data_IF_109257452228
#
_entry.id   IF_109257452228
#
_cell.length_a   1.000
_cell.length_b   1.000
_cell.length_c   1.000
_cell.angle_alpha   90.00
_cell.angle_beta   90.00
_cell.angle_gamma   90.00
#
_symmetry.space_group_name_H-M   'P 1'
#
loop_
_entity.id
_entity.type
_entity.pdbx_description
1 polymer ?
#
# COMPACT_ATOMS: atom_id res chain seq x y z
N UNK A 1 19.97 -0.78 -8.96
CA UNK A 1 19.41 0.63 -8.91
C UNK A 1 18.15 0.88 -8.15
N UNK A 2 16.93 0.12 -8.55
CA UNK A 2 15.72 0.23 -8.10
C UNK A 2 15.63 -0.81 -6.38
N UNK A 3 16.29 -1.38 -5.99
CA UNK A 3 16.20 -2.20 -5.10
C UNK A 3 16.48 -1.32 -3.70
N UNK A 4 17.38 -0.19 -3.98
CA UNK A 4 17.80 0.71 -2.85
C UNK A 4 16.81 1.74 -2.70
N UNK A 5 15.98 1.75 -3.52
CA UNK A 5 15.19 2.64 -2.97
C UNK A 5 14.24 2.21 -2.35
N UNK A 6 13.61 1.04 -2.53
CA UNK A 6 12.70 0.25 -1.94
C UNK A 6 13.75 0.29 -0.36
N UNK A 7 14.40 -0.62 -0.26
CA UNK A 7 14.95 -1.13 1.17
C UNK A 7 15.41 0.40 1.58
N UNK A 8 15.27 1.38 1.29
CA UNK A 8 15.63 2.66 1.29
C UNK A 8 13.90 3.33 2.55
N UNK A 9 13.19 3.09 1.48
CA UNK A 9 11.60 2.93 2.05
C UNK A 9 10.93 2.39 3.08
N UNK A 10 11.37 1.24 2.93
CA UNK A 10 10.79 0.54 3.87
C UNK A 10 11.80 0.38 5.12
N UNK A 11 13.29 1.06 5.22
CA UNK A 11 13.78 1.31 6.54
C UNK A 11 13.46 2.77 6.57
N UNK A 12 12.92 3.49 5.87
CA UNK A 12 13.03 4.98 6.58
C UNK A 12 11.45 4.71 7.35
N UNK A 13 10.40 4.50 6.81
CA UNK A 13 9.00 4.03 7.76
C UNK A 13 9.54 2.81 8.95
N UNK A 14 10.58 1.75 8.88
CA UNK A 14 10.27 1.41 9.70
C UNK A 14 11.63 2.32 10.88
N UNK A 15 12.15 3.24 10.36
CA UNK A 15 13.11 3.82 11.37
C UNK A 15 12.06 4.92 11.82
N UNK A 16 11.53 5.79 11.19
CA UNK A 16 10.13 6.61 11.33
C UNK A 16 9.09 5.87 12.22
N UNK A 17 8.73 4.90 12.43
CA UNK A 17 8.28 4.41 13.64
C UNK A 17 9.09 3.49 14.98
N UNK A 18 10.39 3.59 14.27
CA UNK A 18 11.27 3.25 15.77
C UNK A 18 11.57 4.63 16.66
N UNK A 19 11.92 5.56 15.86
CA UNK A 19 12.32 7.07 16.64
C UNK A 19 10.92 7.33 16.93
N UNK A 20 9.91 7.39 16.15
CA UNK A 20 8.43 7.70 17.16
C UNK A 20 8.37 7.08 18.54
N UNK A 21 9.03 5.94 19.29
CA UNK A 21 9.24 5.54 20.55
C UNK A 21 10.31 5.84 21.13
N UNK A 22 11.50 6.84 20.61
CA UNK A 22 12.67 7.05 21.25
C UNK A 22 12.04 9.01 21.10
N UNK A 23 11.61 9.18 22.69
CA UNK A 23 11.54 10.65 22.73
C UNK A 23 13.29 11.02 23.02
N UNK A 24 13.45 11.79 21.67
CA UNK A 24 14.77 12.27 21.19
C UNK A 24 14.17 13.94 21.07
N UNK A 25 14.88 14.86 22.64
CA UNK A 25 14.84 16.35 23.31
C UNK A 25 14.91 16.79 21.56
N UNK A 26 14.99 16.82 20.80
CA UNK A 26 14.75 17.62 19.43
C UNK A 26 13.30 17.91 19.09
N UNK A 27 12.84 19.56 19.25
CA UNK A 27 11.64 19.76 19.50
C UNK A 27 11.06 19.69 17.85
N UNK A 28 10.30 18.75 17.87
CA UNK A 28 8.91 18.86 17.01
C UNK A 28 8.81 20.57 16.54
N UNK A 29 8.51 20.40 15.25
CA UNK A 29 7.60 22.37 15.30
C UNK A 29 6.31 22.59 15.93
N UNK A 30 6.50 23.57 16.44
CA UNK A 30 5.40 24.43 17.35
C UNK A 30 3.81 23.78 16.89
N UNK A 31 2.67 23.13 17.35
CA UNK A 31 1.34 22.84 17.11
C UNK A 31 0.88 23.81 16.22
N UNK A 32 0.90 25.12 16.47
CA UNK A 32 0.28 25.97 15.83
C UNK A 32 0.54 26.20 14.21
N UNK A 33 1.90 25.76 14.25
CA UNK A 33 3.23 25.86 12.66
C UNK A 33 2.76 24.92 12.23
N UNK A 34 2.12 23.47 12.48
CA UNK A 34 2.13 22.35 11.86
C UNK A 34 0.58 22.61 11.43
N UNK A 35 -0.14 22.95 12.57
CA UNK A 35 -2.06 23.53 12.06
C UNK A 35 -1.79 24.63 10.75
N UNK A 36 -1.31 25.38 11.00
CA UNK A 36 -0.87 26.61 9.91
C UNK A 36 -0.60 26.30 8.72
N UNK A 37 0.28 25.04 8.30
CA UNK A 37 1.29 24.48 7.27
C UNK A 37 -0.24 24.07 6.31
N UNK A 38 -0.45 23.03 7.33
CA UNK A 38 -1.89 22.13 6.94
C UNK A 38 -3.42 22.94 6.55
N UNK A 39 -3.75 23.82 7.25
CA UNK A 39 -4.52 25.21 7.36
C UNK A 39 -4.47 25.85 5.35
N UNK A 40 -2.92 26.28 5.24
CA UNK A 40 -2.70 26.26 4.48
C UNK A 40 -2.53 25.87 2.99
N UNK A 41 -2.21 24.26 3.01
CA UNK A 41 -2.18 23.48 1.96
C UNK A 41 -2.41 23.96 0.79
N UNK A 42 -4.09 24.41 0.71
CA UNK A 42 -4.06 24.93 -0.69
C UNK A 42 -3.30 25.99 -1.87
N UNK A 43 -3.06 26.99 -0.33
CA UNK A 43 -2.24 27.89 -0.87
C UNK A 43 -0.83 27.27 -1.42
N UNK A 44 -0.62 26.60 -0.30
CA UNK A 44 1.13 25.88 -0.86
C UNK A 44 0.77 25.21 -2.03
N UNK A 45 0.24 24.69 -2.35
CA UNK A 45 0.07 23.54 -3.36
C UNK A 45 -0.03 23.96 -4.75
N UNK A 46 -0.96 25.24 -4.78
CA UNK A 46 -1.14 26.25 -6.30
C UNK A 46 0.22 27.14 -6.32
N UNK A 47 0.77 27.68 -5.23
CA UNK A 47 2.33 28.29 -5.51
C UNK A 47 3.34 27.33 -5.98
N UNK A 48 3.17 25.85 -5.88
CA UNK A 48 4.14 24.78 -6.04
C UNK A 48 3.81 24.42 -7.35
N UNK A 49 2.77 24.71 -8.05
CA UNK A 49 2.18 24.65 -9.40
C UNK A 49 2.93 25.76 -10.46
N UNK A 50 2.43 26.85 -9.79
CA UNK A 50 3.31 28.10 -10.48
C UNK A 50 3.17 29.30 -9.67
N UNK A 51 3.97 30.57 -10.10
CA UNK A 51 4.02 31.71 -9.28
C UNK A 51 2.59 32.44 -9.73
N UNK A 52 1.82 32.94 -8.74
CA UNK A 52 0.79 33.70 -8.90
C UNK A 52 0.78 35.15 -8.34
N UNK A 53 0.20 35.94 -9.01
CA UNK A 53 -0.18 37.42 -8.36
C UNK A 53 -1.01 37.45 -7.15
N UNK A 54 -1.36 38.31 -6.50
CA UNK A 54 -2.67 38.45 -5.14
C UNK A 54 -4.11 38.03 -5.86
N UNK A 55 -4.28 38.95 -7.21
CA UNK A 55 -5.90 38.59 -7.21
C UNK A 55 -5.83 37.26 -8.14
N UNK A 56 -4.82 36.63 -8.42
CA UNK A 56 -5.07 35.31 -9.24
C UNK A 56 -5.01 34.16 -8.07
N UNK A 57 -3.83 34.26 -6.79
CA UNK A 57 -4.53 33.69 -5.91
C UNK A 57 -5.60 33.84 -5.01
N UNK A 58 -6.55 34.73 -5.20
CA UNK A 58 -7.52 35.28 -4.60
C UNK A 58 -8.60 34.59 -5.32
N UNK A 59 -8.98 34.70 -6.28
CA UNK A 59 -10.05 33.86 -7.92
C UNK A 59 -9.85 32.35 -7.25
N UNK A 60 -8.19 31.84 -7.38
CA UNK A 60 -7.87 30.68 -7.37
C UNK A 60 -8.90 29.59 -6.42
N UNK A 61 -8.50 30.77 -5.01
CA UNK A 61 -8.64 29.62 -3.73
C UNK A 61 -10.32 30.20 -3.00
N UNK A 62 -10.71 31.09 -3.90
CA UNK A 62 -12.33 31.53 -3.69
C UNK A 62 -12.19 32.48 -2.15
N UNK A 63 -11.20 33.29 -2.11
CA UNK A 63 -11.04 33.74 -0.78
C UNK A 63 -11.52 35.27 -0.94
N UNK A 64 -11.51 35.92 0.54
CA UNK A 64 -11.48 37.47 0.34
C UNK A 64 -10.29 38.07 -0.05
N UNK A 65 -10.12 39.65 -0.38
CA UNK A 65 -9.21 39.98 -0.52
C UNK A 65 -8.42 40.29 0.93
N UNK A 66 -8.92 40.12 2.22
CA UNK A 66 -8.14 40.29 2.85
C UNK A 66 -7.45 39.40 3.51
N UNK A 67 -7.96 38.03 3.24
CA UNK A 67 -7.72 36.83 3.56
C UNK A 67 -6.08 35.86 2.33
N UNK A 68 -6.59 36.74 1.35
CA UNK A 68 -5.40 36.80 0.53
C UNK A 68 -4.25 37.71 0.49
N UNK A 69 -4.32 38.61 1.04
CA UNK A 69 -3.62 39.09 1.80
C UNK A 69 -2.84 38.44 3.78
N UNK A 70 -3.52 37.95 3.76
CA UNK A 70 -2.80 37.45 5.38
C UNK A 70 -1.86 36.40 4.57
N UNK A 71 -2.55 35.75 3.85
CA UNK A 71 -1.93 34.39 3.08
C UNK A 71 -0.50 34.76 2.44
N UNK A 72 -0.14 35.89 1.44
CA UNK A 72 0.69 36.30 1.52
C UNK A 72 2.03 36.59 2.66
N UNK A 73 1.49 37.17 3.68
CA UNK A 73 2.17 37.90 4.34
C UNK A 73 2.74 37.06 5.55
N UNK A 74 1.44 35.82 5.42
CA UNK A 74 2.27 34.23 5.91
C UNK A 74 2.99 33.92 5.33
N UNK A 75 3.13 33.55 4.18
CA UNK A 75 4.16 33.15 3.75
C UNK A 75 5.77 33.80 3.47
N UNK A 76 5.24 35.19 3.23
CA UNK A 76 6.76 36.05 3.79
C UNK A 76 7.07 35.87 4.84
N UNK A 77 6.57 36.23 6.07
CA UNK A 77 6.63 36.19 7.35
C UNK A 77 7.34 34.61 7.48
N UNK A 78 7.15 33.64 7.54
CA UNK A 78 7.32 31.88 7.57
C UNK A 78 8.71 32.11 6.52
N UNK A 79 8.65 32.80 5.74
CA UNK A 79 10.00 32.54 4.98
C UNK A 79 9.87 31.20 3.51
N UNK A 80 8.40 30.72 3.48
CA UNK A 80 7.85 29.89 2.57
C UNK A 80 7.68 30.74 1.23
N UNK A 81 7.21 31.66 0.83
CA UNK A 81 7.49 32.36 0.09
C UNK A 81 7.86 34.04 -0.05
N UNK A 82 8.16 33.97 -1.21
CA UNK A 82 8.62 35.48 -2.00
C UNK A 82 8.26 36.29 -2.91
N UNK A 83 8.00 37.65 -2.82
CA UNK A 83 7.71 38.20 -4.18
C UNK A 83 8.92 38.68 -5.18
N UNK A 84 8.65 37.74 -6.65
CA UNK A 84 9.43 38.30 -7.94
C UNK A 84 8.72 38.72 -8.49
N UNK A 85 9.17 39.81 -9.26
CA UNK A 85 8.31 40.14 -10.57
C UNK A 85 6.65 40.67 -10.35
N UNK A 86 6.41 40.88 -9.35
CA UNK A 86 5.37 41.15 -8.64
C UNK A 86 3.94 40.05 -8.33
N UNK A 87 4.34 38.93 -8.89
CA UNK A 87 3.95 37.22 -8.14
C UNK A 87 4.57 36.97 -7.27
N UNK A 88 3.98 35.84 -6.38
CA UNK A 88 4.74 35.32 -5.40
C UNK A 88 4.82 33.63 -5.95
N UNK A 89 6.26 33.32 -5.28
CA UNK A 89 6.35 31.96 -5.78
C UNK A 89 7.13 31.02 -4.20
N UNK A 90 7.27 30.26 -4.14
CA UNK A 90 7.78 29.26 -3.11
C UNK A 90 9.12 29.88 -3.22
N UNK A 91 9.88 30.01 -1.86
CA UNK A 91 11.09 29.55 -1.68
C UNK A 91 11.70 27.99 -1.18
N UNK A 92 12.60 27.62 -2.03
CA UNK A 92 12.97 26.42 -1.41
C UNK A 92 13.03 25.82 -0.03
N UNK A 93 12.54 26.34 0.83
CA UNK A 93 12.03 26.16 2.17
C UNK A 93 10.75 25.77 1.95
N UNK A 94 9.82 27.23 1.45
CA UNK A 94 8.35 26.89 1.18
C UNK A 94 7.89 25.80 0.28
N UNK A 95 9.11 25.16 -0.80
CA UNK A 95 8.43 23.78 -1.79
C UNK A 95 8.53 22.84 -0.80
N UNK A 96 9.37 22.27 0.13
CA UNK A 96 10.09 21.50 0.90
C UNK A 96 8.69 21.16 1.74
N UNK A 97 8.48 22.31 2.37
CA UNK A 97 7.53 22.02 3.18
C UNK A 97 6.03 21.76 2.74
N UNK A 98 5.54 22.51 1.23
CA UNK A 98 4.44 22.13 0.47
C UNK A 98 4.62 20.58 0.13
N UNK A 99 5.85 20.12 -0.36
CA UNK A 99 5.88 18.65 -0.81
C UNK A 99 5.43 17.86 0.68
N UNK A 100 5.88 17.99 1.68
CA UNK A 100 5.80 17.38 2.75
C UNK A 100 4.14 17.49 3.35
N UNK A 101 3.84 18.59 3.16
CA UNK A 101 1.72 18.74 3.70
C UNK A 101 1.37 17.95 2.03
N UNK A 102 1.55 17.47 0.88
CA UNK A 102 1.49 17.01 -0.25
C UNK A 102 1.05 15.74 -0.05
N UNK A 103 2.35 15.46 0.60
CA UNK A 103 2.99 13.90 0.72
C UNK A 103 1.76 13.50 1.70
N UNK A 104 1.78 14.25 3.14
CA UNK A 104 0.67 14.03 4.24
C UNK A 104 -0.76 14.08 3.88
N UNK A 105 -0.83 14.71 2.94
CA UNK A 105 -2.33 15.08 2.67
C UNK A 105 -2.84 13.39 1.74
N UNK A 106 -2.09 12.96 0.87
CA UNK A 106 -1.86 12.05 0.00
C UNK A 106 -2.06 10.34 0.91
N UNK A 107 -0.98 10.50 1.77
CA UNK A 107 -0.78 9.42 3.06
C UNK A 107 -2.31 9.51 3.83
N UNK A 108 -3.25 10.61 4.32
CA UNK A 108 -4.43 9.90 4.80
C UNK A 108 -5.57 9.77 4.17
N UNK A 109 -5.28 10.50 3.15
CA UNK A 109 -6.17 10.05 1.94
C UNK A 109 -6.49 8.16 1.36
N UNK A 110 -4.78 7.82 1.19
CA UNK A 110 -4.52 6.51 1.23
C UNK A 110 -5.22 5.74 2.26
N UNK A 111 -4.44 6.17 3.43
CA UNK A 111 -4.79 5.24 4.72
C UNK A 111 -6.36 4.67 4.97
N UNK A 112 -7.08 6.24 5.04
CA UNK A 112 -8.15 6.08 4.64
C UNK A 112 -9.56 5.39 3.98
N UNK A 113 -8.77 5.47 2.52
CA UNK A 113 -8.69 4.38 1.02
C UNK A 113 -8.39 2.82 2.10
N UNK A 114 -7.78 2.17 2.57
CA UNK A 114 -7.20 0.84 3.00
C UNK A 114 -7.78 0.89 4.01
N UNK A 115 -8.78 1.89 5.35
CA UNK A 115 -9.22 1.34 6.09
C UNK A 115 -9.48 -0.10 6.24
N UNK A 116 -10.73 -0.60 5.47
CA UNK A 116 -11.09 -1.65 5.58
C UNK A 116 -9.89 -3.25 5.41
N UNK A 117 -8.49 -2.81 4.79
CA UNK A 117 -7.69 -3.96 5.04
C UNK A 117 -6.86 -3.90 6.28
N UNK A 118 -6.80 -2.64 6.87
CA UNK A 118 -6.28 -2.42 8.47
C UNK A 118 -7.27 -3.23 9.59
N UNK A 119 -8.36 -3.56 9.29
CA UNK A 119 -9.56 -4.17 9.81
C UNK A 119 -8.81 -6.05 10.19
N UNK A 120 -8.27 -6.49 8.89
CA UNK A 120 -8.08 -7.43 8.87
C UNK A 120 -6.40 -8.31 8.47
N UNK A 121 -5.38 -6.89 8.76
CA UNK A 121 -3.74 -7.46 8.33
C UNK A 121 -3.56 -6.87 9.97
N UNK A 122 -2.59 -7.69 10.41
CA UNK A 122 -1.50 -7.81 11.74
C UNK A 122 -1.94 -6.72 13.02
N UNK A 123 -2.12 -6.85 13.86
CA UNK A 123 -2.29 -5.41 14.75
C UNK A 123 -1.85 -4.57 15.47
N UNK A 124 -0.09 -4.33 14.93
CA UNK A 124 0.66 -2.86 14.60
C UNK A 124 1.28 -2.62 13.31
N UNK A 125 0.41 -3.16 11.75
CA UNK A 125 0.63 -2.98 10.97
C UNK A 125 2.08 -2.43 10.21
N UNK A 126 3.40 -2.88 10.61
CA UNK A 126 4.79 -2.43 10.94
C UNK A 126 5.32 -3.15 10.04
N UNK A 127 4.75 -4.47 8.96
CA UNK A 127 4.92 -4.74 7.86
C UNK A 127 4.53 -4.41 6.57
N UNK A 128 3.03 -3.42 6.82
CA UNK A 128 2.34 -2.68 5.44
C UNK A 128 3.17 -1.81 5.03
N UNK A 129 3.22 -1.33 4.28
CA UNK A 129 3.49 0.15 3.13
C UNK A 129 2.61 0.73 2.94
N UNK A 130 2.01 2.40 3.29
CA UNK A 130 0.26 2.77 2.58
C UNK A 130 0.96 3.51 1.45
N UNK A 131 2.09 4.05 0.94
CA UNK A 131 2.51 5.19 0.14
C UNK A 131 2.52 4.44 -1.31
N UNK A 132 2.71 2.87 -1.68
CA UNK A 132 2.80 1.71 -2.75
C UNK A 132 1.65 1.85 -2.86
N UNK A 133 0.23 2.04 -2.76
CA UNK A 133 -0.83 1.93 -2.98
C UNK A 133 -1.94 3.02 -2.73
N UNK A 134 -1.63 4.12 -3.46
CA UNK A 134 -2.18 5.59 -3.87
C UNK A 134 -3.52 5.03 -4.60
N UNK A 135 -3.42 4.69 -5.32
CA UNK A 135 -4.43 4.74 -6.37
C UNK A 135 -4.88 3.20 -6.12
N UNK A 136 -4.74 2.03 -4.83
CA UNK A 136 -5.40 0.53 -5.22
C UNK A 136 -6.99 0.36 -4.87
N UNK A 137 -6.95 -0.18 -5.93
CA UNK A 137 -8.23 -0.82 -5.86
C UNK A 137 -8.50 -1.60 -4.65
N UNK A 138 -10.27 -1.21 -4.21
CA UNK A 138 -10.28 -1.62 -2.13
C UNK A 138 -11.45 -2.49 -3.00
N UNK A 139 -11.96 -4.15 -2.77
CA UNK A 139 -13.13 -4.39 -3.01
C UNK A 139 -13.03 -5.29 -1.64
N UNK A 140 -14.13 -4.97 -1.39
CA UNK A 140 -14.66 -5.43 0.10
C UNK A 140 -16.09 -6.08 -0.02
N UNK A 141 -16.25 -7.19 0.89
CA UNK A 141 -17.12 -8.46 1.30
C UNK A 141 -18.13 -7.41 1.52
N UNK A 142 -19.71 -7.40 1.23
CA UNK A 142 -20.70 -6.75 1.47
C UNK A 142 -21.48 -7.52 1.32
N UNK A 143 -22.67 -7.54 2.51
CA UNK A 143 -24.25 -8.92 2.82
C UNK A 143 -24.73 -8.71 1.14
N UNK A 144 -24.78 -8.27 0.59
CA UNK A 144 -25.24 -8.42 -0.70
C UNK A 144 -23.80 -9.29 -1.77
N UNK A 145 -22.98 -8.48 -1.59
CA UNK A 145 -22.00 -9.35 -1.94
C UNK A 145 -20.77 -10.25 -1.49
N UNK A 146 -20.99 -10.60 -1.12
CA UNK A 146 -19.89 -11.53 0.17
C UNK A 146 -18.35 -12.05 -0.47
N UNK A 147 -18.63 -12.45 -2.18
CA UNK A 147 -18.30 -13.69 -2.74
C UNK A 147 -16.59 -11.86 -3.68
N UNK A 148 -17.33 -10.69 -3.58
CA UNK A 148 -16.59 -9.94 -4.38
C UNK A 148 -14.93 -10.22 -3.57
N UNK A 149 -14.16 -9.94 -2.90
CA UNK A 149 -12.96 -9.56 -3.13
C UNK A 149 -11.87 -11.16 -3.64
N UNK A 150 -12.72 -12.25 -3.26
CA UNK A 150 -12.09 -13.30 -4.07
C UNK A 150 -12.20 -13.27 -5.54
N UNK A 151 -13.77 -13.24 -5.66
CA UNK A 151 -13.85 -13.28 -7.21
C UNK A 151 -12.93 -12.05 -7.92
N UNK A 152 -12.66 -10.83 -7.49
CA UNK A 152 -11.44 -9.87 -7.99
C UNK A 152 -10.47 -10.77 -7.59
N UNK A 153 -9.79 -11.27 -6.88
CA UNK A 153 -8.76 -12.17 -6.82
C UNK A 153 -8.60 -13.14 -7.71
N UNK A 154 -9.56 -13.86 -8.14
CA UNK A 154 -9.44 -14.87 -8.71
C UNK A 154 -9.83 -14.40 -10.50
N UNK A 155 -10.45 -13.52 -10.95
CA UNK A 155 -10.14 -12.18 -11.65
C UNK A 155 -8.79 -12.13 -12.54
N UNK A 156 -8.11 -11.85 -11.49
CA UNK A 156 -6.69 -11.26 -11.76
C UNK A 156 -5.81 -12.63 -11.58
N UNK A 157 -5.91 -13.90 -11.16
CA UNK A 157 -5.14 -14.61 -11.25
C UNK A 157 -5.01 -15.72 -12.76
N UNK A 158 -6.57 -15.74 -13.45
CA UNK A 158 -6.63 -16.00 -14.20
C UNK A 158 -6.59 -15.20 -15.53
N UNK A 159 -6.02 -13.70 -15.50
CA UNK A 159 -5.35 -13.18 -16.37
C UNK A 159 -3.85 -13.30 -16.38
N UNK A 160 -3.35 -13.89 -15.46
CA UNK A 160 -1.82 -13.68 -15.06
C UNK A 160 -1.39 -15.40 -15.87
N UNK A 161 -0.20 -15.44 -16.31
CA UNK A 161 0.57 -16.29 -16.98
C UNK A 161 1.90 -16.62 -15.66
N UNK A 162 2.07 -15.86 -14.61
CA UNK A 162 3.03 -16.10 -13.47
C UNK A 162 2.18 -15.85 -12.22
N UNK A 163 2.36 -16.46 -11.38
CA UNK A 163 1.42 -16.18 -10.11
C UNK A 163 2.68 -16.78 -9.13
N UNK A 164 2.93 -15.07 -7.93
CA UNK A 164 3.71 -15.68 -6.49
C UNK A 164 2.97 -14.82 -5.50
N UNK A 165 3.15 -16.01 -4.20
CA UNK A 165 2.22 -15.11 -2.99
C UNK A 165 2.71 -15.75 -1.75
N UNK A 166 1.80 -15.25 -1.06
CA UNK A 166 2.34 -16.10 0.44
C UNK A 166 0.83 -15.67 1.40
N UNK A 167 0.06 -16.75 1.79
CA UNK A 167 -1.41 -16.05 2.36
C UNK A 167 -1.31 -17.37 3.67
N UNK A 168 -2.07 -16.53 5.01
CA UNK A 168 -2.43 -16.94 5.94
C UNK A 168 -3.74 -17.95 6.09
N UNK A 169 -4.10 -18.14 5.20
CA UNK A 169 -5.17 -19.51 5.26
C UNK A 169 -5.57 -20.10 3.41
N UNK A 170 -6.11 -20.94 2.94
CA UNK A 170 -6.10 -21.24 1.84
C UNK A 170 -6.55 -19.65 0.52
N UNK A 171 -5.93 -19.95 -0.35
CA UNK A 171 -6.03 -18.80 -1.24
C UNK A 171 -7.04 -19.27 -1.78
N UNK A 172 -7.11 -20.22 -2.40
CA UNK A 172 -8.75 -20.42 -3.11
C UNK A 172 -9.32 -21.50 -1.41
N UNK A 173 -10.90 -21.00 -1.64
CA UNK A 173 -11.31 -21.52 -0.30
C UNK A 173 -12.17 -23.01 -0.94
N UNK A 174 -12.12 -23.95 0.03
CA UNK A 174 -12.51 -25.23 -0.43
C UNK A 174 -14.24 -24.86 -1.08
N UNK A 175 -14.46 -25.46 -1.78
CA UNK A 175 -15.78 -25.27 -2.62
C UNK A 175 -16.40 -24.12 -3.37
N UNK A 176 -15.53 -23.34 -3.91
CA UNK A 176 -15.88 -22.45 -4.72
C UNK A 176 -15.13 -23.63 -6.50
N UNK A 177 -16.04 -24.00 -6.96
CA UNK A 177 -15.68 -25.13 -8.54
C UNK A 177 -15.14 -23.85 -9.43
N UNK A 178 -13.92 -23.41 -9.45
CA UNK A 178 -12.97 -22.57 -10.32
C UNK A 178 -12.64 -23.74 -11.15
N UNK A 179 -12.72 -25.05 -11.13
CA UNK A 179 -12.08 -25.94 -11.70
C UNK A 179 -10.77 -25.61 -11.23
N UNK A 180 -10.35 -26.01 -9.95
CA UNK A 180 -9.13 -25.44 -9.13
C UNK A 180 -8.09 -26.56 -10.11
N UNK A 181 -7.64 -27.64 -10.37
CA UNK A 181 -6.99 -28.55 -11.67
C UNK A 181 -6.42 -27.33 -12.84
N UNK A 182 -7.26 -26.71 -13.48
CA UNK A 182 -6.84 -25.73 -14.53
C UNK A 182 -6.21 -24.04 -14.35
N UNK A 183 -6.57 -24.03 -12.74
CA UNK A 183 -6.08 -22.40 -12.21
C UNK A 183 -4.53 -22.34 -12.28
N UNK A 184 -4.19 -23.85 -12.33
CA UNK A 184 -2.50 -24.23 -11.81
C UNK A 184 -1.98 -24.40 -13.34
N UNK A 185 -2.73 -25.48 -14.20
CA UNK A 185 -2.45 -26.25 -15.46
C UNK A 185 -1.59 -24.50 -16.67
N UNK A 186 -0.49 -24.85 -16.87
CA UNK A 186 -0.04 -24.42 -17.49
C UNK A 186 0.40 -22.57 -17.41
N UNK A 187 0.82 -22.69 -15.60
CA UNK A 187 1.28 -21.36 -15.24
C UNK A 187 2.27 -21.83 -14.69
N UNK A 188 3.28 -20.63 -13.91
CA UNK A 188 4.73 -20.78 -13.08
C UNK A 188 3.86 -20.05 -10.97
N UNK A 189 4.06 -21.04 -10.58
CA UNK A 189 3.02 -20.65 -9.26
C UNK A 189 3.95 -21.06 -8.28
N UNK A 190 4.17 -20.06 -7.14
CA UNK A 190 5.25 -19.89 -6.19
C UNK A 190 4.48 -19.59 -4.84
N UNK A 191 4.39 -20.48 -3.83
CA UNK A 191 3.62 -20.16 -2.83
C UNK A 191 4.46 -19.83 -1.33
N UNK A 192 4.06 -19.45 -0.61
CA UNK A 192 4.45 -19.70 1.13
C UNK A 192 2.74 -19.83 1.57
N UNK A 193 3.04 -20.64 2.71
CA UNK A 193 1.41 -21.05 3.23
C UNK A 193 2.28 -21.29 4.91
N UNK A 194 1.31 -21.01 5.55
CA UNK A 194 1.58 -21.48 7.22
C UNK A 194 1.22 -23.03 7.19
N UNK A 195 1.96 -23.80 8.07
CA UNK A 195 1.69 -25.34 8.34
C UNK A 195 0.31 -25.79 8.25
N UNK A 196 -0.65 -25.87 8.43
CA UNK A 196 -2.19 -26.22 8.77
C UNK A 196 -3.10 -26.11 7.02
N UNK A 197 -2.69 -24.56 6.74
CA UNK A 197 -2.71 -24.60 5.62
C UNK A 197 -2.01 -25.64 4.49
N UNK A 198 -0.84 -26.01 4.41
CA UNK A 198 -0.21 -26.75 3.58
C UNK A 198 -1.02 -28.50 4.04
N UNK A 199 -0.89 -28.08 5.74
CA UNK A 199 -1.88 -29.93 5.78
C UNK A 199 -3.18 -29.87 5.60
N UNK A 200 -3.94 -28.72 5.15
CA UNK A 200 -4.95 -29.41 4.69
C UNK A 200 -4.96 -28.76 2.78
N UNK A 201 -4.32 -28.25 2.47
CA UNK A 201 -4.13 -28.80 1.04
C UNK A 201 -3.79 -30.28 0.52
N UNK A 202 -2.42 -31.00 1.98
CA UNK A 202 -2.48 -32.41 1.51
C UNK A 202 -3.40 -33.35 1.56
N UNK A 203 -4.33 -33.01 2.89
CA UNK A 203 -5.17 -33.61 2.99
C UNK A 203 -6.69 -33.63 2.16
N UNK A 204 -6.75 -32.61 1.46
CA UNK A 204 -7.91 -32.05 0.51
C UNK A 204 -7.26 -32.47 -1.06
N UNK A 205 -5.74 -33.01 -0.68
CA UNK A 205 -5.44 -33.18 -2.38
C UNK A 205 -6.36 -33.55 -3.98
N UNK A 206 -6.74 -33.02 -4.34
CA UNK A 206 -6.95 -32.77 -5.78
C UNK A 206 -5.89 -33.13 -6.30
N UNK A 207 -5.79 -34.41 -7.06
CA UNK A 207 -4.94 -35.07 -7.81
C UNK A 207 -3.80 -34.17 -8.44
N UNK A 208 -4.90 -33.10 -9.32
CA UNK A 208 -4.00 -32.05 -9.49
C UNK A 208 -2.79 -30.93 -9.11
N UNK A 209 -2.71 -30.84 -7.91
CA UNK A 209 -1.96 -29.96 -7.06
C UNK A 209 -0.85 -30.29 -6.59
N UNK A 210 -0.65 -32.09 -6.28
CA UNK A 210 -0.08 -32.81 -6.21
C UNK A 210 1.21 -33.10 -7.21
N UNK A 211 0.18 -33.26 -9.07
CA UNK A 211 0.89 -33.93 -9.84
C UNK A 211 1.44 -32.23 -10.39
N UNK A 212 1.25 -31.16 -10.14
CA UNK A 212 1.59 -29.85 -10.55
C UNK A 212 2.60 -29.32 -9.69
N UNK A 213 2.60 -30.01 -8.68
CA UNK A 213 4.46 -29.79 -7.88
C UNK A 213 5.04 -30.68 -7.89
N UNK A 214 5.12 -32.52 -8.67
CA UNK A 214 5.86 -32.97 -9.33
C UNK A 214 6.18 -32.68 -10.81
N UNK A 215 5.08 -32.09 -11.29
CA UNK A 215 6.29 -31.78 -12.85
C UNK A 215 6.15 -30.13 -12.72
N UNK A 216 6.44 -29.80 -11.41
CA UNK A 216 7.58 -28.34 -11.14
C UNK A 216 6.84 -26.93 -11.72
N UNK A 217 5.36 -26.84 -11.89
CA UNK A 217 4.56 -26.09 -12.21
C UNK A 217 4.03 -24.88 -10.96
N UNK A 218 4.30 -25.82 -9.58
CA UNK A 218 3.91 -25.21 -8.44
C UNK A 218 4.86 -25.35 -7.36
N UNK A 219 5.30 -24.53 -6.94
CA UNK A 219 6.58 -24.76 -5.96
C UNK A 219 5.73 -24.05 -4.74
N UNK A 220 6.00 -24.48 -3.73
CA UNK A 220 5.74 -24.57 -2.44
C UNK A 220 6.31 -24.64 -1.15
N UNK A 221 6.27 -23.47 -0.11
CA UNK A 221 7.36 -23.65 1.25
C UNK A 221 6.14 -23.52 1.73
N UNK A 222 6.62 -23.15 3.30
CA UNK A 222 6.31 -23.28 4.72
C UNK A 222 6.95 -22.47 5.28
N UNK A 223 5.85 -21.42 6.04
CA UNK A 223 6.61 -20.50 7.34
C UNK A 223 5.75 -20.71 8.37
N UNK A 224 6.36 -20.38 9.84
CA UNK A 224 5.36 -20.71 10.77
C UNK A 224 4.30 -19.38 10.68
N UNK A 225 4.43 -18.25 10.61
CA UNK A 225 4.05 -16.76 10.70
C UNK A 225 3.99 -16.43 9.30
N UNK A 226 3.12 -15.69 8.91
CA UNK A 226 2.91 -15.01 7.99
C UNK A 226 2.01 -13.43 7.90
N UNK A 227 2.92 -12.35 7.51
CA UNK A 227 1.91 -11.17 8.02
C UNK A 227 0.45 -10.79 7.52
N UNK A 228 0.00 -11.18 6.31
CA UNK A 228 -1.44 -10.72 5.84
C UNK A 228 -0.54 -12.03 4.57
N UNK A 229 -2.00 -11.98 3.52
CA UNK A 229 -1.65 -12.22 2.04
C UNK A 229 -1.64 -11.50 1.74
N UNK A 230 -0.04 -11.83 0.56
CA UNK A 230 0.34 -11.33 -0.33
C UNK A 230 -0.29 -11.68 -2.06
N UNK A 231 -0.26 -11.36 -2.92
CA UNK A 231 -0.68 -11.50 -4.20
C UNK A 231 0.39 -11.43 -5.50
N UNK A 232 1.12 -11.69 -6.14
CA UNK A 232 1.75 -11.04 -7.12
C UNK A 232 1.39 -11.70 -8.42
N UNK A 233 0.73 -10.53 -9.16
CA UNK A 233 0.62 -10.85 -10.61
C UNK A 233 1.70 -10.64 -11.81
N UNK A 234 1.37 -10.66 -12.93
CA UNK A 234 1.95 -10.32 -13.98
C UNK A 234 2.49 -8.80 -13.77
N UNK A 235 1.32 -8.08 -14.03
CA UNK A 235 1.31 -6.80 -14.09
C UNK A 235 0.52 -5.85 -12.78
N UNK A 236 -0.21 -6.76 -11.78
CA UNK A 236 -0.54 -6.39 -10.30
C UNK A 236 0.16 -6.58 -8.89
N UNK A 237 -0.15 -6.17 -8.15
CA UNK A 237 0.33 -7.06 -6.76
C UNK A 237 -0.97 -6.50 -5.76
N UNK A 238 -1.56 -7.58 -5.02
CA UNK A 238 -2.79 -7.40 -4.22
C UNK A 238 -2.23 -7.74 -2.76
N UNK A 239 -3.34 -7.16 -1.88
CA UNK A 239 -2.96 -7.53 -0.34
C UNK A 239 -4.55 -8.50 0.03
N UNK A 240 -4.38 -9.46 0.48
CA UNK A 240 -5.89 -9.74 1.16
C UNK A 240 -6.12 -10.10 2.43
N UNK A 241 -7.03 -9.61 2.76
CA UNK A 241 -7.44 -9.10 4.33
C UNK A 241 -8.66 -10.50 4.59
N UNK A 242 -7.89 -11.17 5.79
CA UNK A 242 -9.18 -12.60 6.44
C UNK A 242 -9.72 -12.21 7.39
N UNK A 243 -10.68 -12.73 7.28
CA UNK A 243 -11.13 -13.10 9.24
C UNK A 243 -10.68 -14.63 9.55
N UNK A 244 -10.24 -14.14 10.82
CA UNK A 244 -9.33 -14.90 11.87
C UNK A 244 -10.27 -16.13 11.88
N UNK A 245 -11.32 -15.90 11.94
CA UNK A 245 -12.48 -17.16 12.65
C UNK A 245 -13.18 -18.02 11.62
N UNK A 246 -13.05 -17.55 10.54
CA UNK A 246 -13.93 -18.12 9.38
C UNK A 246 -12.98 -18.46 8.18
N UNK A 247 -11.82 -17.30 8.33
CA UNK A 247 -10.65 -17.80 6.81
C UNK A 247 -11.11 -16.98 5.47
N UNK A 248 -12.68 -16.24 5.59
CA UNK A 248 -13.73 -15.48 4.38
C UNK A 248 -12.35 -14.25 4.06
N UNK A 249 -12.24 -14.26 3.24
CA UNK A 249 -12.04 -13.01 2.46
C UNK A 249 -12.70 -11.56 2.21
N UNK A 250 -12.21 -11.03 3.67
CA UNK A 250 -13.42 -9.80 3.93
C UNK A 250 -13.04 -8.59 2.56
N UNK A 251 -11.51 -8.37 2.64
CA UNK A 251 -11.28 -7.38 1.70
C UNK A 251 -10.20 -7.74 0.95
N UNK A 252 -10.07 -7.37 -0.20
CA UNK A 252 -8.83 -7.61 -1.69
C UNK A 252 -8.77 -6.49 -2.00
N UNK A 253 -7.34 -5.91 -2.04
CA UNK A 253 -6.39 -4.34 -2.28
C UNK A 253 -5.32 -4.74 -3.23
N UNK A 254 -5.94 -4.26 -4.87
CA UNK A 254 -4.92 -4.35 -6.02
C UNK A 254 -4.61 -3.10 -6.68
N UNK A 255 -3.15 -3.06 -6.59
CA UNK A 255 -2.86 -1.99 -8.03
C UNK A 255 -1.56 -2.27 -8.47
N UNK A 256 -1.39 -1.45 -9.95
CA UNK A 256 -0.47 -1.88 -11.24
C UNK A 256 0.77 -1.30 -10.65
N UNK A 257 0.52 -0.08 -9.78
CA UNK A 257 1.57 0.52 -9.43
C UNK A 257 2.86 -0.15 -9.15
N UNK A 258 3.85 0.64 -9.98
CA UNK A 258 4.95 -0.52 -10.28
C UNK A 258 5.82 -0.05 -9.10
N UNK A 259 5.84 0.73 -7.96
CA UNK A 259 6.39 0.95 -6.65
C UNK A 259 5.91 -0.25 -5.89
N UNK A 260 4.45 -0.03 -5.68
CA UNK A 260 3.69 -1.76 -5.13
C UNK A 260 4.50 -3.03 -5.57
N UNK A 261 4.66 -3.22 -6.40
CA UNK A 261 5.19 -4.38 -7.45
C UNK A 261 6.35 -4.62 -6.80
N UNK A 262 7.08 -3.47 -7.10
CA UNK A 262 8.39 -3.73 -6.49
C UNK A 262 8.43 -3.82 -5.13
N UNK A 263 7.88 -3.26 -4.32
CA UNK A 263 7.87 -3.33 -2.78
C UNK A 263 7.32 -4.85 -2.22
N UNK A 264 6.28 -5.24 -2.95
CA UNK A 264 5.78 -6.92 -3.31
C UNK A 264 6.71 -7.68 -3.17
N UNK A 265 7.57 -7.57 -4.54
CA UNK A 265 8.73 -8.60 -4.58
C UNK A 265 9.67 -8.62 -3.70
N UNK A 266 10.17 -7.85 -2.80
CA UNK A 266 11.24 -7.36 -2.11
C UNK A 266 10.62 -8.11 -1.11
N UNK A 267 9.43 -7.12 -0.15
CA UNK A 267 8.52 -8.65 0.97
C UNK A 267 8.36 -10.22 0.32
N UNK A 268 8.07 -10.64 -0.91
CA UNK A 268 7.88 -11.79 -1.08
C UNK A 268 9.43 -13.05 -0.87
N UNK A 269 10.65 -12.23 -1.90
CA UNK A 269 11.42 -12.79 -1.52
C UNK A 269 12.14 -12.80 -0.11
N UNK A 270 12.08 -11.89 0.65
CA UNK A 270 12.30 -11.75 1.71
C UNK A 270 11.78 -12.67 2.81
N UNK A 271 10.40 -13.59 2.86
CA UNK A 271 9.77 -14.00 3.45
C UNK A 271 9.80 -15.83 2.65
N UNK A 272 10.23 -15.57 1.46
CA UNK A 272 10.62 -16.93 0.95
C UNK A 272 12.03 -17.24 1.02
N UNK A 273 12.67 -16.53 1.72
CA UNK A 273 14.08 -16.92 1.70
C UNK A 273 14.38 -17.32 3.33
N UNK A 274 13.46 -17.45 4.41
CA UNK A 274 13.50 -18.25 5.28
C UNK A 274 12.59 -18.79 5.62
N UNK A 275 11.52 -19.25 4.55
CA UNK A 275 10.69 -20.76 4.32
C UNK A 275 11.45 -21.94 3.97
N UNK A 276 10.41 -22.72 4.38
CA UNK A 276 11.37 -24.41 4.37
C UNK A 276 10.33 -24.59 2.70
N UNK A 277 10.92 -25.00 2.10
CA UNK A 277 10.53 -25.71 0.84
C UNK A 277 9.52 -27.08 1.71
N UNK A 278 8.09 -27.31 0.54
CA UNK A 278 7.50 -28.31 0.92
C UNK A 278 7.74 -29.29 0.08
N UNK A 279 8.62 -30.20 0.07
CA UNK A 279 8.08 -32.01 -0.45
C UNK A 279 7.04 -32.77 -0.51
N UNK A 280 6.50 -33.04 -1.77
CA UNK A 280 5.73 -34.61 -1.93
C UNK A 280 6.20 -35.36 -0.81
#
# INVERSE_FOLDING_TARGET
MTHDLLDELISYDRNLQRDTRRRDGDRYPETETLVDVVRHGDLLRLLLAEPLDRPEIQAALGVSRATSHRFVRWLEDEGYGERVDGRYRLTGYGETVAYGVCKFETYLRTARRLEPLFEYICEDHEEFVVEPFTDATVTVATPSDPYAPIERFLSLLRESETFRGFNTTHMIPPGIDDGGDRLFEERTVELVYVPDAVETLRDESDAALGTAIDEGHVTVHTRDALPYGLALFDDRVGVGGYDEDTGAMRVFVDTDARIAREWAASVFESIRADARPVSS
#
